data_IF_242039771224
#
_entry.id   IF_242039771224
#
_cell.length_a   1.000
_cell.length_b   1.000
_cell.length_c   1.000
_cell.angle_alpha   90.00
_cell.angle_beta   90.00
_cell.angle_gamma   90.00
#
_symmetry.space_group_name_H-M   'P 1'
#
loop_
_entity.id
_entity.type
_entity.pdbx_description
1 polymer ?
#
# COMPACT_ATOMS: atom_id res chain seq x y z
N UNK A 1 -5.05 -8.61 5.10
CA UNK A 1 -5.78 -9.05 4.23
C UNK A 1 -5.52 -8.54 2.35
N UNK A 2 -5.13 -6.77 2.31
CA UNK A 2 -5.06 -6.27 0.94
C UNK A 2 -3.57 -6.24 0.89
N UNK A 3 -2.60 -5.94 1.69
CA UNK A 3 -1.31 -5.95 1.77
C UNK A 3 -0.37 -7.31 1.85
N UNK A 4 -1.40 -8.16 2.29
CA UNK A 4 -0.80 -9.41 2.32
C UNK A 4 -0.98 -10.30 0.70
N UNK A 5 -2.48 -10.06 0.37
CA UNK A 5 -2.15 -10.41 -1.03
C UNK A 5 -1.33 -9.89 -2.31
N UNK A 6 -1.04 -9.02 -1.97
CA UNK A 6 -0.07 -7.93 -2.66
C UNK A 6 0.92 -8.43 -2.64
N UNK A 7 1.49 -8.97 -1.46
CA UNK A 7 2.80 -9.21 -1.24
C UNK A 7 2.80 -10.96 -1.51
N UNK A 8 1.85 -11.69 -1.32
CA UNK A 8 2.16 -13.10 -2.12
C UNK A 8 2.55 -12.88 -3.42
N UNK A 9 1.57 -12.08 -4.32
CA UNK A 9 1.65 -12.07 -5.45
C UNK A 9 3.21 -11.03 -5.71
N UNK A 10 3.97 -10.84 -5.15
CA UNK A 10 5.27 -9.93 -5.31
C UNK A 10 6.45 -11.53 -5.18
N UNK A 11 6.02 -12.29 -3.89
CA UNK A 11 6.95 -13.16 -3.68
C UNK A 11 6.79 -14.34 -4.72
N UNK A 12 5.52 -14.27 -5.52
CA UNK A 12 5.29 -15.50 -6.58
C UNK A 12 6.39 -15.33 -7.59
N UNK A 13 6.78 -13.97 -8.00
CA UNK A 13 7.63 -13.49 -8.83
C UNK A 13 8.95 -13.27 -8.73
N UNK A 14 9.26 -13.78 -7.47
CA UNK A 14 10.64 -14.07 -6.42
C UNK A 14 10.68 -12.66 -5.99
N UNK A 15 10.43 -11.73 -5.72
CA UNK A 15 10.70 -10.77 -5.22
C UNK A 15 10.28 -10.64 -3.38
N UNK A 16 11.20 -10.53 -2.52
CA UNK A 16 11.60 -10.48 -1.50
C UNK A 16 10.58 -9.72 -0.94
N UNK A 17 9.64 -9.61 -0.23
CA UNK A 17 8.58 -8.69 0.28
C UNK A 17 8.44 -9.23 1.93
N UNK A 18 8.15 -8.10 2.61
CA UNK A 18 7.63 -8.01 4.06
C UNK A 18 6.33 -7.15 4.38
N UNK A 19 5.41 -7.43 4.79
CA UNK A 19 4.50 -6.78 5.40
C UNK A 19 4.74 -5.88 6.90
N UNK A 20 4.52 -4.88 6.91
CA UNK A 20 4.47 -3.96 7.87
C UNK A 20 3.34 -3.42 8.83
N UNK A 21 3.09 -3.79 9.73
CA UNK A 21 1.55 -3.86 10.20
C UNK A 21 1.01 -3.65 11.78
N UNK A 22 0.27 -3.38 12.12
CA UNK A 22 -0.16 -3.17 13.77
C UNK A 22 -1.04 -4.31 13.99
N UNK A 23 -0.87 -5.45 13.34
CA UNK A 23 -1.77 -6.61 13.51
C UNK A 23 -0.89 -7.43 13.87
N UNK A 24 -1.15 -8.75 14.23
CA UNK A 24 -0.28 -9.61 14.77
C UNK A 24 -0.32 -10.66 13.60
N UNK A 25 1.05 -10.86 13.48
CA UNK A 25 1.17 -11.97 12.89
C UNK A 25 0.83 -13.52 12.71
N UNK A 26 0.12 -14.23 11.32
CA UNK A 26 -0.36 -15.11 11.46
C UNK A 26 1.14 -15.96 10.94
N UNK A 27 0.60 -16.94 11.79
CA UNK A 27 1.81 -18.22 11.28
C UNK A 27 1.56 -18.81 10.50
N UNK A 28 2.73 -19.04 9.36
CA UNK A 28 2.77 -19.53 7.92
C UNK A 28 2.58 -18.83 6.83
N UNK A 29 2.38 -17.51 7.43
CA UNK A 29 2.04 -16.27 6.27
C UNK A 29 3.14 -16.02 5.57
N UNK A 30 3.21 -14.70 5.18
CA UNK A 30 4.52 -13.65 3.92
C UNK A 30 4.95 -13.02 5.26
N UNK A 31 6.09 -12.90 5.46
CA UNK A 31 7.24 -12.17 6.45
C UNK A 31 6.41 -11.28 6.84
N UNK A 32 6.14 -10.48 8.44
CA UNK A 32 5.41 -9.74 8.75
C UNK A 32 6.20 -8.94 9.85
N UNK A 33 6.32 -7.88 10.24
CA UNK A 33 7.12 -6.89 11.00
C UNK A 33 6.44 -6.00 11.77
N UNK A 34 6.25 -5.90 13.08
CA UNK A 34 5.17 -4.73 13.57
C UNK A 34 6.21 -3.40 13.25
N UNK A 35 4.78 -2.57 13.29
CA UNK A 35 4.93 -0.82 12.70
C UNK A 35 6.42 -0.23 13.80
N UNK A 36 5.88 -0.48 15.04
CA UNK A 36 6.98 0.38 16.09
C UNK A 36 8.02 -0.31 15.71
N UNK A 37 8.64 -1.76 15.35
CA UNK A 37 10.14 -2.35 15.24
C UNK A 37 10.42 -1.56 14.22
N UNK A 38 9.26 -1.46 12.73
CA UNK A 38 9.67 -1.39 11.42
C UNK A 38 10.37 0.32 11.54
N UNK A 39 9.36 1.22 12.22
CA UNK A 39 9.59 2.65 12.00
C UNK A 39 11.26 2.99 12.84
N UNK A 40 11.98 2.69 13.64
CA UNK A 40 13.21 2.59 13.78
C UNK A 40 14.34 1.63 12.92
N UNK A 41 13.68 0.80 12.29
CA UNK A 41 14.55 -0.07 11.22
C UNK A 41 14.98 0.54 10.01
N UNK A 42 16.01 -0.43 9.63
CA UNK A 42 16.15 0.00 7.73
C UNK A 42 15.50 -0.13 7.31
N UNK A 43 14.60 0.56 6.21
CA UNK A 43 13.62 0.34 5.35
C UNK A 43 14.17 -0.50 4.17
N UNK A 44 12.94 -1.02 3.09
CA UNK A 44 13.40 -1.79 1.95
C UNK A 44 14.06 -0.59 0.79
N UNK A 45 14.15 -0.93 0.03
CA UNK A 45 14.08 0.04 -1.60
C UNK A 45 13.10 0.03 -2.04
N UNK A 46 12.10 -0.28 -1.87
CA UNK A 46 10.94 0.28 -2.46
C UNK A 46 9.22 -0.54 -1.32
N UNK A 47 8.65 0.90 -0.88
CA UNK A 47 8.07 0.78 0.30
C UNK A 47 6.74 1.26 -0.37
N UNK A 48 5.37 0.38 -0.19
CA UNK A 48 4.09 0.94 -0.91
C UNK A 48 3.33 1.18 0.31
N UNK A 49 3.04 2.09 0.37
CA UNK A 49 2.39 2.22 1.90
C UNK A 49 0.25 1.59 1.56
N UNK A 50 0.39 1.46 2.22
CA UNK A 50 -1.56 0.87 2.18
C UNK A 50 -2.38 1.31 3.34
N UNK A 51 -1.73 2.10 4.26
CA UNK A 51 -2.68 2.36 5.54
C UNK A 51 -3.21 3.74 4.76
N UNK A 52 -4.44 4.23 5.95
CA UNK A 52 -5.13 4.94 5.30
C UNK A 52 -4.86 5.90 6.69
N UNK A 53 -3.52 5.98 7.24
CA UNK A 53 -3.02 7.06 8.35
C UNK A 53 -1.48 7.60 7.68
N UNK A 54 -1.21 8.40 8.13
CA UNK A 54 0.25 8.69 7.94
C UNK A 54 1.32 8.07 8.82
N UNK A 55 2.04 7.39 7.87
CA UNK A 55 3.12 6.20 8.77
C UNK A 55 4.41 6.55 7.90
N UNK A 56 4.54 7.24 7.42
CA UNK A 56 5.92 7.63 7.21
C UNK A 56 6.30 9.19 7.16
N UNK A 57 7.20 9.30 8.02
CA UNK A 57 7.24 10.60 8.93
C UNK A 57 8.37 10.96 8.37
N UNK A 58 8.77 12.36 8.65
CA UNK A 58 10.26 12.77 7.93
C UNK A 58 11.32 12.43 8.41
N UNK A 59 11.24 12.16 10.11
CA UNK A 59 12.27 11.79 10.49
C UNK A 59 12.59 10.32 10.20
N UNK A 60 11.70 9.55 9.92
CA UNK A 60 12.21 8.15 9.36
C UNK A 60 12.63 8.14 8.34
N UNK A 61 11.99 9.23 7.07
CA UNK A 61 12.80 9.36 5.90
C UNK A 61 14.02 9.82 5.61
N UNK A 62 14.38 10.31 6.79
CA UNK A 62 16.18 11.06 7.25
C UNK A 62 16.63 10.26 6.82
N UNK A 63 16.28 8.73 7.27
CA UNK A 63 17.10 7.38 7.63
C UNK A 63 17.14 6.65 6.68
N UNK A 64 16.49 6.80 6.13
CA UNK A 64 15.91 5.67 4.56
C UNK A 64 17.26 6.07 3.70
N UNK A 65 17.85 4.90 2.71
CA UNK A 65 18.94 5.12 1.59
C UNK A 65 18.60 5.90 0.41
N UNK A 66 19.60 6.71 -0.10
CA UNK A 66 19.46 6.71 -1.33
C UNK A 66 18.89 5.88 -2.19
N UNK A 67 17.54 6.45 -3.01
CA UNK A 67 17.14 5.96 -4.00
C UNK A 67 15.70 4.91 -3.49
N UNK A 68 15.53 5.49 -2.53
CA UNK A 68 13.99 4.16 -2.01
C UNK A 68 13.14 4.85 -2.62
N UNK A 69 12.13 4.28 -2.89
CA UNK A 69 11.36 4.58 -3.71
C UNK A 69 9.98 4.16 -2.58
N UNK A 70 8.59 5.29 -2.81
CA UNK A 70 7.67 4.82 -1.73
C UNK A 70 6.26 5.39 -3.17
N UNK A 71 5.85 4.21 -2.90
CA UNK A 71 4.22 3.98 -3.67
C UNK A 71 2.88 4.21 -2.78
N UNK A 72 2.72 5.30 -2.67
CA UNK A 72 1.39 5.50 -1.65
C UNK A 72 0.15 5.92 -2.57
N UNK A 73 -0.75 4.30 -2.43
CA UNK A 73 -1.80 3.86 -3.48
C UNK A 73 -2.98 3.94 -1.84
N UNK A 74 -2.49 4.49 -0.62
CA UNK A 74 -3.79 4.70 0.30
C UNK A 74 -4.58 6.13 -0.78
N UNK A 75 -6.27 5.49 -0.27
CA UNK A 75 -6.97 5.92 -1.16
C UNK A 75 -7.52 7.44 -1.07
N UNK A 76 -6.94 7.83 0.72
CA UNK A 76 -8.00 9.07 0.70
C UNK A 76 -6.72 10.17 2.32
N UNK A 77 -5.95 9.76 2.30
CA UNK A 77 -4.51 10.00 3.27
C UNK A 77 -3.50 10.47 2.81
N UNK A 78 -2.64 11.61 3.55
CA UNK A 78 -0.84 11.68 3.33
C UNK A 78 -0.59 10.74 4.01
N UNK A 79 -0.59 9.12 3.40
CA UNK A 79 -0.08 8.26 4.44
C UNK A 79 1.90 8.56 4.13
N UNK A 80 2.32 9.73 3.73
CA UNK A 80 3.84 9.97 3.20
C UNK A 80 3.85 11.54 4.09
N UNK A 81 4.54 11.73 4.87
CA UNK A 81 4.48 13.30 5.36
C UNK A 81 4.39 14.28 4.50
N UNK A 82 4.07 15.31 4.14
CA UNK A 82 4.28 16.24 2.97
C UNK A 82 5.73 16.61 2.94
N UNK A 83 6.61 16.20 3.96
CA UNK A 83 8.38 16.89 3.70
C UNK A 83 8.80 16.31 2.93
N UNK A 84 8.37 14.79 3.18
CA UNK A 84 9.17 13.61 2.36
C UNK A 84 9.18 13.77 1.03
N UNK A 85 8.35 14.34 0.39
CA UNK A 85 7.84 14.62 -0.96
C UNK A 85 8.98 15.50 -1.65
N UNK A 86 10.05 16.35 -0.79
CA UNK A 86 10.50 17.25 -1.38
C UNK A 86 11.88 16.57 -0.92
N UNK A 87 12.16 15.73 -0.84
CA UNK A 87 13.73 14.75 -0.09
C UNK A 87 14.23 14.69 -1.34
N UNK A 88 15.48 15.33 -2.12
CA UNK A 88 16.02 14.78 -3.07
C UNK A 88 16.94 13.51 -3.58
N UNK A 89 17.02 12.70 -2.04
CA UNK A 89 17.35 11.42 -2.14
C UNK A 89 16.33 9.98 -1.99
N UNK A 90 14.86 10.72 -2.41
CA UNK A 90 13.94 9.78 -2.05
C UNK A 90 12.77 10.10 -3.38
N UNK A 91 12.86 8.78 -4.00
CA UNK A 91 11.53 9.49 -4.95
C UNK A 91 10.47 8.77 -4.57
N UNK A 92 8.96 9.81 -4.32
CA UNK A 92 7.70 9.66 -3.98
C UNK A 92 6.80 9.63 -5.09
N UNK A 93 5.83 8.35 -4.76
CA UNK A 93 4.42 8.44 -6.11
C UNK A 93 3.23 8.13 -5.43
N UNK A 94 2.04 9.22 -5.18
CA UNK A 94 1.07 8.97 -4.96
C UNK A 94 0.67 8.22 -5.87
N UNK A 95 -0.13 7.45 -5.89
CA UNK A 95 -0.90 6.29 -6.94
C UNK A 95 -2.49 5.90 -6.22
N UNK A 96 -3.21 7.08 -6.04
CA UNK A 96 -4.73 6.27 -5.45
C UNK A 96 -5.48 6.33 -6.65
N UNK A 97 -6.14 5.00 -6.44
CA UNK A 97 -7.13 4.30 -7.45
C UNK A 97 -6.22 3.66 -8.36
N UNK A 98 -5.54 3.33 -8.18
CA UNK A 98 -4.79 2.30 -9.26
C UNK A 98 -5.68 1.78 -10.00
N UNK A 99 -6.45 0.89 -9.62
CA UNK A 99 -7.10 -0.18 -10.45
C UNK A 99 -7.87 0.75 -11.49
N UNK A 100 -8.57 1.95 -10.67
CA UNK A 100 -9.24 2.71 -12.39
C UNK A 100 -8.02 3.45 -13.28
N UNK A 101 -7.19 3.44 -12.74
CA UNK A 101 -5.87 4.04 -13.69
C UNK A 101 -5.69 2.88 -14.57
N UNK A 102 -5.25 1.82 -14.04
CA UNK A 102 -4.37 0.74 -14.99
C UNK A 102 -5.02 -0.58 -15.54
N UNK A 103 -6.50 -0.52 -14.95
CA UNK A 103 -7.37 -1.69 -15.20
C UNK A 103 -8.62 -1.02 -15.24
N UNK A 104 -8.81 -0.01 -16.28
CA UNK A 104 -10.19 0.88 -16.44
C UNK A 104 -11.57 0.52 -16.70
N UNK A 105 -11.19 -0.85 -17.68
CA UNK A 105 -12.30 -1.95 -18.03
C UNK A 105 -12.51 -2.43 -17.11
N UNK A 106 -11.50 -3.60 -16.08
CA UNK A 106 -12.18 -4.64 -14.97
C UNK A 106 -12.77 -3.55 -14.04
N UNK A 107 -11.79 -2.61 -13.66
CA UNK A 107 -12.93 -1.58 -12.79
C UNK A 107 -14.12 -1.24 -13.05
N UNK A 108 -14.79 -1.01 -14.57
CA UNK A 108 -15.82 -0.82 -14.64
C UNK A 108 -16.89 -1.71 -14.66
N UNK A 109 -16.26 -2.94 -14.56
CA UNK A 109 -17.33 -4.34 -15.08
C UNK A 109 -17.38 -4.59 -13.39
N UNK A 110 -16.12 -4.18 -12.68
CA UNK A 110 -16.48 -4.81 -10.93
C UNK A 110 -17.58 -3.62 -10.52
N UNK A 111 -17.60 -2.81 -10.31
CA UNK A 111 -18.68 -1.58 -10.75
C UNK A 111 -20.01 -2.21 -10.87
N UNK A 112 -19.74 -2.07 -12.30
CA UNK A 112 -21.41 -2.62 -12.76
C UNK A 112 -21.88 -3.76 -12.10
N UNK A 113 -21.64 -4.86 -12.00
CA UNK A 113 -21.58 -6.05 -10.58
C UNK A 113 -21.80 -5.52 -9.55
N UNK A 114 -21.39 -4.38 -8.93
CA UNK A 114 -21.19 -4.46 -7.55
C UNK A 114 -22.88 -3.60 -7.69
N UNK A 115 -23.14 -2.42 -8.40
CA UNK A 115 -24.53 -2.34 -8.60
C UNK A 115 -25.55 -3.22 -8.63
N UNK A 116 -25.39 -3.74 -9.69
CA UNK A 116 -26.56 -4.65 -9.75
C UNK A 116 -26.97 -5.88 -8.80
N UNK A 117 -25.71 -6.45 -8.17
CA UNK A 117 -26.35 -7.13 -7.25
C UNK A 117 -26.69 -6.52 -5.83
N UNK A 118 -25.76 -5.23 -5.53
CA UNK A 118 -26.34 -4.69 -4.21
C UNK A 118 -27.65 -3.46 -3.84
N UNK A 119 -27.90 -2.96 -5.37
CA UNK A 119 -29.16 -2.04 -5.43
C UNK A 119 -30.07 -2.80 -6.51
N UNK A 120 -29.54 -2.62 -7.68
CA UNK A 120 -30.86 -3.59 -8.56
C UNK A 120 -31.44 -4.89 -8.28
N UNK A 121 -30.55 -5.84 -7.95
CA UNK A 121 -31.39 -7.08 -7.49
C UNK A 121 -31.89 -7.08 -5.68
N UNK A 122 -31.57 -6.34 -5.68
CA UNK A 122 -31.92 -6.19 -3.81
C UNK A 122 -33.16 -5.32 -3.38
N UNK A 123 -33.25 -4.53 -4.46
CA UNK A 123 -34.62 -2.92 -3.81
C UNK A 123 -35.54 -3.11 -4.45
N UNK A 124 -35.70 -3.88 -5.81
CA UNK A 124 -36.83 -4.52 -6.11
C UNK A 124 -37.35 -3.36 -7.39
N UNK A 125 -36.55 -2.68 -7.83
CA UNK A 125 -36.70 -1.86 -8.85
C UNK A 125 -36.95 -2.93 -9.96
#
# INVERSE_FOLDING_TARGET
MWAEKTAELFERIGIAVRVVTDEAPEEGGIPMIAYDHWKNGKPCSVIINTAPSTVITKTMAEHFQPGTIIIDIASNQVGVEPAVYEMPHICVKAAPGLPGLVAEQSAGEILADYIERNFLKKTGF
#
